data_IF_556776642360
#
_entry.id   IF_556776642360
#
_cell.length_a   1.000
_cell.length_b   1.000
_cell.length_c   1.000
_cell.angle_alpha   90.00
_cell.angle_beta   90.00
_cell.angle_gamma   90.00
#
_symmetry.space_group_name_H-M   'P 1'
#
loop_
_entity.id
_entity.type
_entity.pdbx_description
1 polymer ?
#
# COMPACT_ATOMS: atom_id res chain seq x y z
N UNK A 1 -7.23 16.32 3.60
CA UNK A 1 -5.88 15.29 3.60
C UNK A 1 -5.82 15.26 1.72
N UNK A 2 -4.71 14.94 1.58
CA UNK A 2 -4.52 15.26 -0.10
C UNK A 2 -5.14 14.03 -0.57
N UNK A 3 -5.15 12.93 -0.08
CA UNK A 3 -6.21 12.08 -0.88
C UNK A 3 -7.54 12.64 -1.25
N UNK A 4 -8.41 13.26 -0.51
CA UNK A 4 -9.61 13.34 -0.75
C UNK A 4 -9.74 14.78 -1.63
N UNK A 5 -8.78 16.08 -2.13
CA UNK A 5 -8.90 17.28 -2.43
C UNK A 5 -7.96 16.86 -3.44
N UNK A 6 -7.06 16.06 -4.22
CA UNK A 6 -6.02 15.83 -5.26
C UNK A 6 -6.54 14.57 -6.10
N UNK A 7 -6.58 13.68 -5.47
CA UNK A 7 -5.77 12.25 -5.99
C UNK A 7 -7.40 11.77 -6.30
N UNK A 8 -8.46 11.35 -5.22
CA UNK A 8 -10.22 11.71 -5.27
C UNK A 8 -10.59 11.98 -6.64
N UNK A 9 -10.09 13.35 -7.02
CA UNK A 9 -11.03 13.47 -8.23
C UNK A 9 -10.82 13.58 -9.52
N UNK A 10 -9.74 12.39 -9.46
CA UNK A 10 -8.74 12.32 -11.08
C UNK A 10 -9.39 10.67 -11.00
N UNK A 11 -9.85 10.22 -10.00
CA UNK A 11 -10.20 8.46 -10.68
C UNK A 11 -11.41 8.97 -11.47
N UNK A 12 -11.95 7.70 -12.00
CA UNK A 12 -13.11 7.32 -13.02
C UNK A 12 -13.70 5.67 -12.06
N UNK A 13 -14.80 5.83 -12.03
CA UNK A 13 -15.51 4.80 -11.82
C UNK A 13 -15.32 3.45 -11.85
N UNK A 14 -15.00 2.55 -11.11
CA UNK A 14 -14.17 0.99 -11.33
C UNK A 14 -12.73 1.07 -11.28
N UNK A 15 -12.12 1.97 -10.91
CA UNK A 15 -10.42 2.29 -11.48
C UNK A 15 -10.33 1.59 -9.60
N UNK A 16 -9.22 1.61 -10.05
CA UNK A 16 -8.28 0.77 -8.73
C UNK A 16 -7.41 1.93 -8.26
N UNK A 17 -7.16 2.34 -6.77
CA UNK A 17 -6.21 2.69 -6.41
C UNK A 17 -5.25 1.91 -5.30
N UNK A 18 -3.91 1.65 -6.13
CA UNK A 18 -2.89 0.60 -5.59
C UNK A 18 -2.16 1.92 -4.50
N UNK A 19 -2.14 1.59 -3.24
CA UNK A 19 -0.99 2.24 -1.88
C UNK A 19 -0.01 1.33 -1.38
N UNK A 20 1.06 1.52 -1.20
CA UNK A 20 2.06 0.85 -0.46
C UNK A 20 1.41 0.39 1.09
N UNK A 21 2.09 -0.83 1.85
CA UNK A 21 1.27 -1.06 2.80
C UNK A 21 2.39 -0.61 3.85
N UNK A 22 2.41 0.63 4.18
CA UNK A 22 2.96 1.68 4.80
C UNK A 22 1.98 1.72 6.29
N UNK A 23 2.32 2.06 7.10
CA UNK A 23 1.39 1.69 8.71
C UNK A 23 0.37 3.04 8.48
N UNK A 24 1.24 4.03 8.32
CA UNK A 24 0.50 5.23 7.70
C UNK A 24 -0.40 5.41 7.01
N UNK A 25 -0.47 4.28 5.77
CA UNK A 25 -1.83 3.70 5.18
C UNK A 25 -2.75 3.55 5.80
N UNK A 26 -2.61 2.83 6.63
CA UNK A 26 -3.67 1.74 7.06
C UNK A 26 -4.60 2.75 8.04
N UNK A 27 -5.61 3.67 8.19
CA UNK A 27 -6.26 4.16 8.99
C UNK A 27 -7.12 5.64 8.11
N UNK A 28 -7.78 6.13 9.34
CA UNK A 28 -8.71 7.19 9.11
C UNK A 28 -9.42 6.89 7.82
N UNK A 29 -10.15 7.48 6.85
CA UNK A 29 -11.13 7.91 5.85
C UNK A 29 -10.47 7.30 4.51
N UNK A 30 -9.48 6.04 4.48
CA UNK A 30 -9.15 6.14 2.85
C UNK A 30 -10.20 5.11 2.05
N UNK A 31 -10.49 4.08 2.82
CA UNK A 31 -11.46 3.18 2.45
C UNK A 31 -12.75 3.91 2.32
N UNK A 32 -13.37 4.73 2.63
CA UNK A 32 -14.71 5.34 2.46
C UNK A 32 -14.53 6.45 1.66
N UNK A 33 -13.47 7.00 1.26
CA UNK A 33 -13.20 8.18 0.40
C UNK A 33 -13.24 7.33 -1.46
N UNK A 34 -12.70 6.53 -1.18
CA UNK A 34 -12.25 5.56 -2.54
C UNK A 34 -13.29 4.44 -2.76
N UNK A 35 -14.47 4.23 -2.06
CA UNK A 35 -15.53 3.31 -2.09
C UNK A 35 -16.66 4.40 -2.15
N UNK A 36 -16.47 5.93 -1.62
CA UNK A 36 -17.65 6.81 -2.23
C UNK A 36 -17.26 7.16 -3.63
N UNK A 37 -16.25 7.13 -4.05
CA UNK A 37 -15.57 7.97 -5.32
C UNK A 37 -16.09 6.09 -6.42
N UNK A 38 -16.73 5.16 -6.06
CA UNK A 38 -16.70 3.75 -6.84
C UNK A 38 -15.45 3.17 -7.20
N UNK A 39 -14.74 3.09 -6.78
CA UNK A 39 -12.86 2.75 -7.11
C UNK A 39 -13.17 1.65 -5.79
N UNK A 40 -11.69 0.66 -6.17
CA UNK A 40 -11.56 -0.49 -5.42
C UNK A 40 -10.06 -0.05 -4.86
N UNK A 41 -10.20 -0.36 -3.49
CA UNK A 41 -8.57 -0.23 -2.61
C UNK A 41 -8.19 -0.82 -2.95
N UNK A 42 -6.35 -1.24 -2.97
CA UNK A 42 -5.52 -2.04 -3.02
C UNK A 42 -4.40 -2.06 -2.61
N UNK A 43 -3.63 -2.86 -1.47
CA UNK A 43 -3.15 -2.65 -0.84
C UNK A 43 -1.74 -3.43 -1.62
N UNK A 44 -0.76 -3.06 -2.02
CA UNK A 44 0.61 -3.39 -2.34
C UNK A 44 1.15 -4.65 -0.79
N UNK A 45 1.49 -5.92 -1.46
CA UNK A 45 2.29 -6.78 -0.29
C UNK A 45 2.77 -6.27 0.62
N UNK A 46 3.23 -6.36 1.81
CA UNK A 46 4.10 -5.72 2.90
C UNK A 46 5.93 -6.24 1.76
N UNK A 47 6.00 -5.23 2.17
CA UNK A 47 8.22 -5.06 1.65
C UNK A 47 8.35 -5.78 3.35
N UNK A 48 8.47 -6.92 3.74
CA UNK A 48 9.70 -7.46 4.40
C UNK A 48 10.86 -6.67 3.99
N UNK A 49 11.25 -5.82 5.80
CA UNK A 49 12.89 -5.45 5.28
C UNK A 49 13.95 -6.66 5.29
N UNK A 50 14.55 -6.98 4.10
CA UNK A 50 15.41 -8.03 4.26
C UNK A 50 16.30 -8.09 5.51
N UNK A 51 15.71 -9.32 6.40
CA UNK A 51 16.76 -8.61 7.90
C UNK A 51 18.45 -9.61 7.00
N UNK A 52 19.40 -8.11 8.08
CA UNK A 52 20.87 -8.67 7.50
C UNK A 52 21.44 -9.69 7.87
N UNK A 53 20.39 -10.27 8.94
CA UNK A 53 20.91 -11.63 9.38
C UNK A 53 20.79 -13.12 8.84
N UNK A 54 19.97 -12.94 7.46
CA UNK A 54 19.99 -14.03 6.74
C UNK A 54 21.13 -14.16 5.48
N UNK A 55 21.99 -13.00 5.24
CA UNK A 55 23.45 -12.82 4.90
C UNK A 55 24.60 -13.98 4.85
N UNK A 56 24.36 -14.76 6.38
CA UNK A 56 25.71 -15.36 7.34
C UNK A 56 25.57 -16.77 7.08
N UNK A 57 24.20 -17.39 6.84
CA UNK A 57 24.00 -18.66 6.90
C UNK A 57 24.16 -19.84 5.69
N UNK A 58 24.77 -19.36 5.08
CA UNK A 58 24.78 -20.02 3.38
C UNK A 58 25.70 -19.82 3.13
N UNK A 59 27.47 -19.91 3.85
CA UNK A 59 28.70 -20.18 4.01
C UNK A 59 28.44 -22.01 4.29
N UNK A 60 28.16 -22.82 3.59
CA UNK A 60 28.28 -24.01 3.89
C UNK A 60 30.00 -24.13 4.31
N UNK A 61 30.29 -24.63 5.80
CA UNK A 61 31.92 -25.21 5.32
C UNK A 61 31.62 -26.13 4.66
N UNK A 62 32.72 -27.24 4.80
CA UNK A 62 32.42 -28.77 3.97
C UNK A 62 31.94 -29.37 5.12
#
# INVERSE_FOLDING_TARGET
MWLEFILIPTLKPGQALVLDNATFHKGGRIAELVEAAQCRLLYLPQWEPASPSQGFLRRSPF
#
